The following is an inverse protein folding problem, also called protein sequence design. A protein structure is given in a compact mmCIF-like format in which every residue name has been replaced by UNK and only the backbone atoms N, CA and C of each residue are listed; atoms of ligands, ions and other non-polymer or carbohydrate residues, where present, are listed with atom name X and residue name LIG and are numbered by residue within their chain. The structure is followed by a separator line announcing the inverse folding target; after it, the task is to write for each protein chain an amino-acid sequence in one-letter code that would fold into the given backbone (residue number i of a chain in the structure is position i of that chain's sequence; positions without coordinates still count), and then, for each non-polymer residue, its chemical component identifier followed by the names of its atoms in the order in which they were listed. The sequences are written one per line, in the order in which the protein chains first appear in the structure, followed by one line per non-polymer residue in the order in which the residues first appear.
data_IF_383409854985
#
_entry.id   IF_383409854985
#
_cell.length_a   1.000
_cell.length_b   1.000
_cell.length_c   1.000
_cell.angle_alpha   90.00
_cell.angle_beta   90.00
_cell.angle_gamma   90.00
#
_symmetry.space_group_name_H-M   'P 1'
#
loop_
_entity.id
_entity.type
_entity.pdbx_description
1 polymer ?
#
# COMPACT_ATOMS: atom_id res chain seq x y z
N UNK A 1 3.56 40.66 -42.11
CA UNK A 1 3.71 40.33 -40.90
C UNK A 1 3.22 39.89 -39.95
N UNK A 2 3.08 38.21 -40.19
CA UNK A 2 1.75 38.11 -39.10
C UNK A 2 3.24 36.88 -37.96
N UNK A 3 2.92 37.16 -36.59
CA UNK A 3 3.09 36.56 -36.02
C UNK A 3 2.51 35.61 -35.39
N UNK A 4 2.92 34.41 -35.23
CA UNK A 4 2.86 32.97 -34.69
C UNK A 4 2.94 33.31 -33.47
N UNK A 5 1.78 33.40 -32.72
CA UNK A 5 2.05 32.63 -31.30
C UNK A 5 1.81 31.19 -30.71
N UNK A 6 3.13 31.15 -30.41
CA UNK A 6 3.65 29.60 -30.12
C UNK A 6 2.56 29.49 -29.00
N UNK A 7 1.80 28.26 -29.15
CA UNK A 7 1.13 27.59 -28.08
C UNK A 7 2.04 26.97 -26.75
N UNK A 8 2.35 27.65 -25.85
CA UNK A 8 2.90 26.86 -24.66
C UNK A 8 2.20 25.89 -24.20
N UNK A 9 3.44 24.56 -24.75
CA UNK A 9 2.20 23.08 -24.57
C UNK A 9 2.30 22.68 -22.93
N UNK A 10 1.19 22.63 -22.68
CA UNK A 10 0.65 22.04 -21.53
C UNK A 10 1.60 20.84 -20.99
N UNK A 11 3.08 20.89 -20.05
CA UNK A 11 3.75 20.21 -19.44
C UNK A 11 2.84 19.01 -19.08
N UNK A 12 2.67 17.62 -19.40
CA UNK A 12 1.56 16.50 -18.56
C UNK A 12 2.29 16.67 -17.33
N UNK A 13 1.81 16.47 -16.43
CA UNK A 13 1.68 16.04 -14.82
C UNK A 13 2.89 15.24 -15.10
N UNK A 14 3.41 15.27 -14.30
CA UNK A 14 4.32 14.09 -13.65
C UNK A 14 4.07 12.94 -13.37
N UNK A 15 4.05 11.62 -13.90
CA UNK A 15 3.52 10.09 -12.67
C UNK A 15 4.00 10.16 -11.58
N UNK A 16 2.69 9.89 -10.82
CA UNK A 16 3.44 9.81 -9.29
C UNK A 16 4.51 8.45 -9.01
N UNK A 17 5.42 8.20 -8.66
CA UNK A 17 5.75 7.47 -7.93
C UNK A 17 5.88 7.07 -6.10
N UNK A 18 5.55 6.35 -6.14
CA UNK A 18 5.62 6.02 -4.50
C UNK A 18 6.89 4.83 -3.60
N UNK A 19 7.60 5.71 -2.84
CA UNK A 19 8.72 4.71 -2.31
C UNK A 19 8.17 4.49 -0.82
N UNK A 20 7.64 2.86 -0.45
CA UNK A 20 7.47 2.59 0.94
C UNK A 20 8.74 2.17 1.69
N UNK A 21 9.13 3.35 2.54
CA UNK A 21 10.91 3.14 3.14
C UNK A 21 10.52 2.59 4.65
N UNK A 22 10.98 1.52 4.48
CA UNK A 22 11.38 0.47 6.24
C UNK A 22 12.36 1.49 6.97
N UNK A 23 12.62 2.36 7.99
CA UNK A 23 13.70 3.32 7.88
C UNK A 23 14.18 2.44 9.31
N UNK A 24 13.35 1.39 10.00
CA UNK A 24 13.94 0.80 11.03
C UNK A 24 12.79 -0.23 11.07
N UNK A 25 13.38 -1.70 12.15
CA UNK A 25 12.93 -2.89 12.00
C UNK A 25 12.32 -2.82 13.30
N UNK A 26 12.90 -2.03 14.25
CA UNK A 26 12.21 -1.77 15.84
C UNK A 26 10.85 -1.62 15.76
N UNK A 27 9.91 -2.04 16.66
CA UNK A 27 8.65 -1.39 16.83
C UNK A 27 8.36 -1.79 18.84
N UNK A 28 7.75 -1.12 18.95
CA UNK A 28 7.18 -0.85 20.38
C UNK A 28 5.90 -1.99 20.93
N UNK A 29 5.63 -2.37 19.41
CA UNK A 29 4.55 -3.52 19.48
C UNK A 29 4.82 -5.07 18.63
N UNK A 30 4.20 -6.33 19.31
CA UNK A 30 4.24 -7.19 18.58
C UNK A 30 2.92 -7.91 18.03
N UNK A 31 2.68 -7.66 17.09
CA UNK A 31 1.06 -7.93 16.18
C UNK A 31 1.02 -9.30 16.15
N UNK A 32 0.12 -9.81 16.32
CA UNK A 32 0.05 -11.26 15.54
C UNK A 32 0.09 -11.64 14.03
N UNK A 33 -0.10 -10.44 13.99
CA UNK A 33 -0.38 -10.73 11.94
C UNK A 33 0.95 -10.13 11.26
N UNK A 34 1.59 -9.31 12.14
CA UNK A 34 3.01 -8.80 11.75
C UNK A 34 3.81 -9.32 10.73
N UNK A 35 4.30 -9.63 9.41
CA UNK A 35 5.09 -10.02 8.30
C UNK A 35 6.55 -9.51 8.64
N UNK A 36 7.29 -8.51 9.98
CA UNK A 36 7.62 -9.01 10.24
C UNK A 36 8.88 -9.21 11.21
N UNK A 37 9.19 -10.76 10.95
CA UNK A 37 9.95 -11.60 11.55
C UNK A 37 11.40 -11.36 12.02
N UNK A 38 12.10 -10.35 11.01
CA UNK A 38 13.59 -10.45 11.53
C UNK A 38 14.03 -9.05 11.98
N UNK A 39 14.83 -8.76 12.75
CA UNK A 39 15.33 -7.41 13.29
C UNK A 39 16.84 -7.48 12.71
N UNK A 40 17.04 -7.76 11.34
CA UNK A 40 18.62 -7.86 10.89
C UNK A 40 19.12 -5.74 10.93
N UNK A 41 20.03 -5.90 10.66
CA UNK A 41 20.82 -4.68 10.80
C UNK A 41 20.34 -3.23 10.09
N UNK A 42 20.26 -2.27 10.55
CA UNK A 42 19.51 -0.86 10.36
C UNK A 42 20.71 -0.28 9.98
N UNK A 43 20.46 0.79 8.30
CA UNK A 43 20.53 1.75 8.18
C UNK A 43 21.64 2.79 9.07
N UNK A 44 22.35 3.34 8.75
CA UNK A 44 22.96 4.05 9.98
C UNK A 44 22.16 5.61 9.43
N UNK A 45 21.87 7.08 10.11
CA UNK A 45 21.59 8.04 9.71
C UNK A 45 22.03 8.41 8.56
N UNK A 46 23.51 8.38 8.41
CA UNK A 46 24.51 8.81 7.29
C UNK A 46 24.08 7.80 5.66
N UNK A 47 23.72 6.68 5.91
CA UNK A 47 23.11 5.55 4.61
C UNK A 47 21.43 6.25 4.67
N UNK A 48 20.79 6.54 5.47
CA UNK A 48 19.78 6.66 5.43
C UNK A 48 19.54 8.04 4.41
N UNK A 49 20.04 9.09 5.05
CA UNK A 49 20.40 10.16 4.23
C UNK A 49 20.76 9.85 2.76
N UNK A 50 22.06 9.35 2.04
CA UNK A 50 21.93 8.57 1.21
C UNK A 50 20.99 8.20 0.13
N UNK A 51 20.55 7.10 0.74
CA UNK A 51 19.22 6.57 0.27
C UNK A 51 18.73 7.32 -0.10
N UNK A 52 17.90 8.50 0.77
CA UNK A 52 17.23 9.58 0.00
C UNK A 52 17.07 10.01 -0.75
N UNK A 53 18.69 10.81 -1.14
CA UNK A 53 19.65 11.20 -2.12
C UNK A 53 19.22 10.15 -3.63
N UNK A 54 19.29 8.61 -3.29
CA UNK A 54 19.10 7.86 -4.44
C UNK A 54 17.57 7.85 -5.16
N UNK A 55 17.21 8.00 -4.24
CA UNK A 55 15.50 8.19 -4.63
C UNK A 55 15.08 9.42 -5.43
N UNK A 56 15.34 10.39 -4.76
CA UNK A 56 15.68 11.40 -5.74
C UNK A 56 16.15 11.73 -6.87
N UNK A 57 17.20 11.09 -7.15
CA UNK A 57 18.35 10.75 -8.26
C UNK A 57 16.86 9.76 -9.14
N UNK A 58 16.66 9.00 -8.92
CA UNK A 58 15.77 7.84 -9.33
C UNK A 58 14.77 8.56 -9.97
N UNK A 59 14.11 9.46 -8.73
CA UNK A 59 12.75 10.14 -9.50
C UNK A 59 13.20 11.13 -11.25
N UNK A 60 13.54 12.30 -11.04
CA UNK A 60 14.81 12.78 -11.84
C UNK A 60 14.50 12.20 -12.97
N UNK A 61 15.93 11.46 -12.75
CA UNK A 61 15.98 10.47 -14.16
C UNK A 61 15.29 10.04 -14.84
N UNK A 62 13.44 9.48 -13.90
CA UNK A 62 12.82 8.49 -14.46
C UNK A 62 11.09 9.51 -14.77
N UNK A 63 11.54 10.88 -14.31
CA UNK A 63 10.22 11.55 -15.00
C UNK A 63 9.52 11.60 -14.06
N UNK A 64 9.39 11.07 -12.91
CA UNK A 64 8.43 11.32 -11.70
C UNK A 64 8.21 12.02 -10.34
N UNK A 65 7.14 12.13 -10.24
CA UNK A 65 7.13 13.12 -8.20
C UNK A 65 7.10 11.98 -7.83
N UNK A 66 8.22 12.17 -6.65
CA UNK A 66 8.26 11.05 -5.72
C UNK A 66 6.97 11.35 -4.49
N UNK A 67 7.13 10.65 -3.80
CA UNK A 67 6.41 10.10 -2.90
C UNK A 67 6.42 9.23 -1.65
N UNK A 68 7.17 9.28 -0.60
CA UNK A 68 7.64 8.53 0.54
C UNK A 68 6.67 8.79 1.47
N UNK A 69 6.45 6.76 1.94
CA UNK A 69 5.52 6.53 3.23
C UNK A 69 6.76 6.19 4.02
N UNK A 70 6.84 6.36 5.07
CA UNK A 70 7.70 6.42 5.82
C UNK A 70 6.82 5.42 6.81
N UNK A 71 7.81 4.18 6.91
CA UNK A 71 6.86 3.05 7.75
C UNK A 71 8.43 2.29 8.68
N UNK A 72 8.16 0.79 8.87
CA UNK A 72 9.22 0.00 9.04
C UNK A 72 8.47 -1.25 10.47
N UNK A 73 9.19 -1.25 11.35
CA UNK A 73 8.70 -1.71 12.63
C UNK A 73 7.51 -0.63 13.18
N UNK A 74 8.42 0.51 13.84
CA UNK A 74 7.93 1.56 14.30
C UNK A 74 8.03 2.73 13.76
N UNK A 75 7.90 3.63 12.81
CA UNK A 75 8.79 5.06 12.58
C UNK A 75 8.65 5.91 13.38
N UNK A 76 7.80 6.28 14.39
CA UNK A 76 8.31 7.04 15.53
C UNK A 76 9.12 6.67 16.31
N UNK A 77 9.91 5.55 16.69
CA UNK A 77 10.94 5.16 17.32
C UNK A 77 12.34 5.76 16.42
N UNK A 78 12.44 6.16 15.20
CA UNK A 78 13.18 6.41 14.35
C UNK A 78 14.34 7.45 15.01
N UNK A 79 15.07 7.92 15.27
CA UNK A 79 15.71 9.19 15.46
C UNK A 79 15.92 9.94 14.29
N UNK A 80 15.96 9.11 13.25
CA UNK A 80 16.48 10.05 11.83
C UNK A 80 15.19 10.62 10.82
N UNK A 81 13.79 9.68 11.53
CA UNK A 81 12.44 10.27 10.98
C UNK A 81 12.24 11.55 10.53
N UNK A 82 12.27 12.73 11.71
CA UNK A 82 12.30 14.09 11.13
C UNK A 82 13.15 14.75 10.37
N UNK A 83 14.58 14.09 10.34
CA UNK A 83 15.30 14.96 9.53
C UNK A 83 14.75 14.24 7.86
N UNK A 84 14.52 12.89 7.51
CA UNK A 84 13.76 12.32 6.20
C UNK A 84 12.93 13.38 6.14
N UNK A 85 11.70 13.33 6.81
CA UNK A 85 10.73 13.96 6.58
C UNK A 85 11.05 15.69 6.16
N UNK A 86 11.46 16.45 6.74
CA UNK A 86 12.59 17.88 6.39
C UNK A 86 13.10 18.31 5.02
N UNK A 87 13.76 16.75 4.66
CA UNK A 87 14.44 16.40 3.27
C UNK A 87 13.18 16.31 2.38
N UNK A 88 12.24 15.48 2.61
CA UNK A 88 11.26 16.09 1.94
C UNK A 88 10.57 17.08 1.56
N UNK A 89 10.49 17.97 2.33
CA UNK A 89 10.47 19.35 2.10
C UNK A 89 10.82 20.15 1.60
N UNK A 90 12.10 20.09 1.69
CA UNK A 90 13.10 20.68 1.31
C UNK A 90 13.40 20.64 -0.39
N UNK A 91 13.35 19.50 -1.02
CA UNK A 91 13.60 18.85 -2.15
C UNK A 91 11.89 19.04 -3.11
N UNK A 92 10.95 19.70 -2.76
CA UNK A 92 9.31 19.26 -3.06
C UNK A 92 8.99 18.06 -3.24
N UNK A 93 9.32 16.75 -2.50
CA UNK A 93 8.49 15.47 -2.76
C UNK A 93 7.68 15.74 -1.20
N UNK A 94 6.35 15.04 -1.65
CA UNK A 94 5.30 14.83 -1.02
C UNK A 94 5.78 13.34 0.52
N UNK A 95 5.65 13.67 0.94
CA UNK A 95 5.00 12.32 2.54
C UNK A 95 4.10 11.72 2.62
N UNK A 96 4.41 10.32 3.86
CA UNK A 96 3.19 10.11 4.18
C UNK A 96 3.45 9.33 5.41
N UNK A 97 3.04 8.87 6.74
CA UNK A 97 3.81 8.51 7.72
C UNK A 97 2.71 6.97 8.20
N UNK A 98 3.48 6.35 8.30
CA UNK A 98 2.41 4.51 8.48
C UNK A 98 2.49 4.23 9.67
N UNK A 99 1.85 4.66 10.64
CA UNK A 99 2.37 3.94 12.52
C UNK A 99 1.13 3.62 13.06
N UNK A 100 1.51 2.70 13.92
CA UNK A 100 0.63 1.69 14.93
C UNK A 100 -0.04 3.14 15.64
N UNK A 101 0.21 4.56 15.85
CA UNK A 101 -0.17 5.82 16.20
C UNK A 101 -0.10 5.55 17.91
N UNK A 102 0.54 4.45 18.64
CA UNK A 102 0.41 4.52 19.99
C UNK A 102 1.34 5.28 20.89
N UNK A 103 2.10 6.13 20.19
CA UNK A 103 3.63 7.11 20.58
C UNK A 103 2.87 8.34 20.13
N UNK A 104 1.66 8.93 19.63
CA UNK A 104 1.40 10.02 19.31
C UNK A 104 0.95 10.56 20.49
N UNK A 105 1.78 11.57 21.33
CA UNK A 105 1.20 12.22 22.42
C UNK A 105 0.80 14.02 21.48
N UNK A 106 0.61 15.17 22.28
CA UNK A 106 0.17 16.29 22.01
C UNK A 106 1.42 17.16 21.44
N UNK A 107 2.46 16.92 21.88
CA UNK A 107 3.95 17.37 21.52
C UNK A 107 4.39 17.02 20.29
N UNK A 108 4.49 15.56 19.96
CA UNK A 108 4.94 14.87 18.70
C UNK A 108 3.45 15.21 17.91
N UNK A 109 2.35 15.16 17.84
CA UNK A 109 1.54 15.33 17.09
C UNK A 109 1.58 16.70 16.46
N UNK A 110 1.96 17.86 17.44
CA UNK A 110 2.31 19.41 17.27
C UNK A 110 3.54 20.06 15.87
N UNK A 111 4.47 19.07 16.32
CA UNK A 111 5.53 18.40 15.54
C UNK A 111 5.31 18.40 14.08
N UNK A 112 4.47 16.59 14.28
CA UNK A 112 4.22 16.46 13.04
C UNK A 112 3.41 17.32 12.23
N UNK A 113 2.43 18.03 12.83
CA UNK A 113 1.77 19.35 12.15
C UNK A 113 2.66 20.44 11.26
N UNK A 114 3.97 20.82 11.87
CA UNK A 114 4.39 21.56 11.20
C UNK A 114 5.73 21.36 10.14
N UNK A 115 5.31 19.81 9.61
CA UNK A 115 6.39 19.61 8.76
C UNK A 115 6.06 19.67 7.31
N UNK A 116 6.43 20.47 6.51
CA UNK A 116 6.28 20.44 4.81
C UNK A 116 6.29 19.43 4.18
N UNK A 117 4.88 19.40 3.54
CA UNK A 117 4.86 17.89 2.57
C UNK A 117 4.35 16.54 2.94
N UNK A 118 4.13 16.83 4.40
CA UNK A 118 3.00 15.48 4.96
C UNK A 118 1.87 15.55 4.87
N UNK A 119 1.54 14.75 3.48
CA UNK A 119 0.36 14.67 3.46
C UNK A 119 -0.60 13.68 4.27
N UNK A 120 -0.12 13.00 4.74
CA UNK A 120 -1.21 12.16 5.88
C UNK A 120 -0.35 11.31 6.76
N UNK A 121 -1.04 10.83 7.80
CA UNK A 121 -0.77 10.12 8.77
C UNK A 121 -1.50 9.05 8.43
N UNK A 122 -1.33 8.01 8.37
CA UNK A 122 -1.81 6.76 8.27
C UNK A 122 -1.70 5.56 9.72
N UNK A 123 -2.54 5.58 10.43
CA UNK A 123 -2.64 4.76 11.96
C UNK A 123 -3.59 3.32 11.33
N UNK A 124 -3.00 2.31 11.81
CA UNK A 124 -3.43 1.18 11.65
C UNK A 124 -4.59 0.79 12.90
N UNK A 125 -6.04 0.50 12.64
CA UNK A 125 -6.95 -0.11 13.17
C UNK A 125 -7.46 -1.51 12.67
N UNK A 126 -7.05 -1.94 13.73
CA UNK A 126 -7.39 -3.99 12.89
C UNK A 126 -8.67 -4.11 13.78
N UNK A 127 -9.56 -3.86 14.03
CA UNK A 127 -11.01 -4.30 15.06
C UNK A 127 -11.82 -3.19 15.71
N UNK A 128 -12.65 -3.99 16.37
CA UNK A 128 -13.05 -3.20 17.54
C UNK A 128 -12.13 -3.35 18.74
N UNK A 129 -12.21 -2.61 19.71
CA UNK A 129 -11.20 -2.10 20.84
C UNK A 129 -10.82 -3.81 21.37
N UNK A 130 -11.95 -4.64 21.42
CA UNK A 130 -11.67 -6.61 21.88
C UNK A 130 -10.33 -6.94 21.36
N UNK A 131 -10.42 -6.55 19.38
CA UNK A 131 -10.20 -7.51 18.59
C UNK A 131 -8.68 -6.67 18.16
N UNK A 132 -8.83 -5.67 18.12
CA UNK A 132 -7.66 -4.61 18.19
C UNK A 132 -6.65 -5.01 18.97
N UNK A 133 -7.28 -4.79 20.24
CA UNK A 133 -5.69 -5.32 21.20
C UNK A 133 -5.74 -6.90 21.48
N UNK A 134 -6.96 -7.59 21.47
CA UNK A 134 -6.11 -8.72 20.92
C UNK A 134 -4.71 -9.30 20.19
N UNK A 135 -5.00 -9.04 18.90
CA UNK A 135 -4.26 -8.05 17.55
C UNK A 135 -2.87 -7.71 17.68
N UNK A 136 -3.11 -6.19 18.68
CA UNK A 136 -2.16 -5.42 18.45
C UNK A 136 -1.51 -5.32 20.29
N UNK A 137 -2.00 -5.83 21.45
CA UNK A 137 -1.69 -5.65 22.83
C UNK A 137 -2.47 -4.83 23.30
N UNK A 138 -2.84 -5.11 24.41
CA UNK A 138 -4.24 -4.89 25.49
C UNK A 138 -3.64 -3.02 25.43
N UNK A 139 -4.77 -2.27 25.24
CA UNK A 139 -4.62 -1.07 25.55
C UNK A 139 -4.31 0.03 24.20
N UNK A 140 -4.26 -0.67 23.23
CA UNK A 140 -3.99 0.39 22.34
C UNK A 140 -4.72 0.35 21.12
N UNK A 141 -5.64 0.23 21.10
CA UNK A 141 -7.09 0.84 20.20
C UNK A 141 -7.22 1.96 20.46
N UNK A 142 -7.68 2.46 22.21
CA UNK A 142 -7.43 4.11 22.76
C UNK A 142 -6.57 4.69 22.30
N UNK A 143 -5.38 4.23 22.35
CA UNK A 143 -3.79 4.99 22.43
C UNK A 143 -4.40 5.26 20.40
N UNK A 144 -4.28 4.56 19.88
CA UNK A 144 -4.42 4.52 18.20
C UNK A 144 -5.48 5.45 17.92
N UNK A 145 -6.50 5.62 18.78
CA UNK A 145 -8.02 6.53 18.46
C UNK A 145 -7.68 7.92 19.24
N UNK A 146 -6.73 7.77 20.19
CA UNK A 146 -6.39 9.09 21.10
C UNK A 146 -5.25 9.97 19.73
N UNK A 147 -3.85 9.21 19.49
CA UNK A 147 -3.46 9.72 18.69
C UNK A 147 -3.82 10.28 17.26
N UNK A 148 -4.96 9.27 16.69
CA UNK A 148 -5.33 9.60 15.36
C UNK A 148 -6.51 11.30 15.99
N UNK A 149 -6.64 11.57 17.07
CA UNK A 149 -7.51 12.65 17.90
C UNK A 149 -6.78 13.93 17.78
N UNK A 150 -5.46 13.84 18.54
CA UNK A 150 -4.03 14.59 18.90
C UNK A 150 -3.93 15.29 16.82
N UNK A 151 -3.64 14.46 15.95
CA UNK A 151 -3.09 14.68 14.33
C UNK A 151 -4.51 15.88 13.67
N UNK A 152 -5.68 15.23 14.43
CA UNK A 152 -6.77 16.10 13.78
C UNK A 152 -6.68 17.75 14.28
N UNK A 153 -6.49 17.63 15.55
CA UNK A 153 -6.21 18.62 16.54
C UNK A 153 -5.18 19.71 15.82
N UNK A 154 -3.94 19.36 14.78
CA UNK A 154 -2.87 19.93 14.41
C UNK A 154 -3.42 19.63 12.91
N UNK A 155 -4.21 19.52 12.70
CA UNK A 155 -4.57 19.91 10.63
C UNK A 155 -4.16 19.21 10.49
N UNK A 156 -3.84 17.66 10.45
CA UNK A 156 -3.27 17.04 9.56
C UNK A 156 -3.78 15.90 9.08
N UNK A 157 -3.63 15.93 7.61
CA UNK A 157 -4.75 14.47 7.62
C UNK A 157 -4.83 13.10 7.76
N UNK A 158 -5.70 12.80 8.19
CA UNK A 158 -5.69 11.44 8.78
C UNK A 158 -6.29 9.88 8.11
N UNK A 159 -5.50 9.27 8.27
CA UNK A 159 -6.24 8.13 7.39
C UNK A 159 -5.72 6.87 8.55
N UNK A 160 -7.08 5.87 8.57
CA UNK A 160 -7.17 4.66 9.08
C UNK A 160 -7.26 3.68 8.11
N UNK A 161 -6.46 2.20 8.83
CA UNK A 161 -5.63 1.08 7.55
C UNK A 161 -6.60 0.09 8.44
N UNK A 162 -7.12 -1.06 7.66
CA UNK A 162 -7.60 -1.99 7.92
C UNK A 162 -7.01 -3.18 7.05
N UNK A 163 -6.03 -4.09 7.83
CA UNK A 163 -6.37 -5.72 7.70
C UNK A 163 -6.81 -6.63 7.67
N UNK A 164 -7.60 -7.09 6.78
CA UNK A 164 -8.75 -7.73 7.30
C UNK A 164 -8.12 -9.11 6.81
N UNK A 165 -8.71 -10.58 8.04
CA UNK A 165 -8.49 -11.68 8.32
C UNK A 165 -9.18 -12.49 8.78
N UNK A 166 -9.51 -14.08 9.05
CA UNK A 166 -10.71 -14.35 9.49
C UNK A 166 -11.15 -14.37 10.59
N UNK A 167 -9.90 -13.33 11.43
CA UNK A 167 -10.56 -13.16 13.23
C UNK A 167 -10.85 -11.98 13.10
N UNK A 168 -11.13 -11.05 11.98
CA UNK A 168 -11.58 -9.71 12.13
C UNK A 168 -12.86 -8.95 10.89
N UNK A 169 -12.53 -9.52 9.95
CA UNK A 169 -13.27 -9.28 8.32
C UNK A 169 -14.82 -8.85 8.77
N UNK A 170 -15.48 -9.81 9.52
CA UNK A 170 -17.06 -9.36 10.50
C UNK A 170 -17.41 -8.27 10.95
N UNK A 171 -16.02 -7.60 11.59
CA UNK A 171 -16.19 -6.28 12.16
C UNK A 171 -16.21 -5.04 11.04
N UNK A 172 -15.45 -5.09 10.49
CA UNK A 172 -15.33 -4.26 9.31
C UNK A 172 -16.87 -2.90 9.37
N UNK A 173 -17.76 -3.32 9.06
CA UNK A 173 -19.17 -2.43 9.18
C UNK A 173 -18.62 -1.54 10.76
N UNK A 174 -18.76 -2.27 11.59
CA UNK A 174 -18.40 -1.54 12.98
C UNK A 174 -17.13 -0.62 13.00
N UNK A 175 -15.94 -0.57 12.46
CA UNK A 175 -14.83 -0.26 12.66
C UNK A 175 -15.23 0.95 11.37
N UNK A 176 -15.56 0.74 10.39
CA UNK A 176 -16.14 1.84 9.45
C UNK A 176 -17.33 3.18 9.62
N UNK A 177 -18.20 2.73 10.77
CA UNK A 177 -18.95 3.47 11.88
C UNK A 177 -18.21 3.98 12.78
N UNK A 178 -17.09 3.51 13.56
CA UNK A 178 -16.31 4.35 14.74
C UNK A 178 -15.38 5.16 13.89
N UNK A 179 -14.55 4.73 12.77
CA UNK A 179 -13.73 5.90 12.00
C UNK A 179 -14.95 7.21 11.61
N UNK A 180 -15.84 6.98 11.33
CA UNK A 180 -16.93 7.80 10.92
C UNK A 180 -17.34 9.47 12.10
N UNK A 181 -17.65 8.24 13.05
CA UNK A 181 -17.81 8.88 13.94
C UNK A 181 -16.73 9.73 14.93
N UNK A 182 -15.54 9.09 14.84
CA UNK A 182 -14.34 9.79 14.86
C UNK A 182 -13.85 11.25 14.15
N UNK A 183 -14.63 11.05 13.06
CA UNK A 183 -14.21 12.13 12.06
C UNK A 183 -12.91 12.03 11.32
N UNK A 184 -12.72 10.54 11.47
CA UNK A 184 -11.09 10.50 10.21
C UNK A 184 -11.51 10.63 8.89
N UNK A 185 -10.60 11.15 8.01
CA UNK A 185 -10.92 11.71 6.87
C UNK A 185 -10.61 10.68 5.97
N UNK A 186 -10.03 9.70 6.41
CA UNK A 186 -10.10 8.53 5.10
C UNK A 186 -9.96 7.35 5.76
N UNK A 187 -10.32 6.14 5.04
CA UNK A 187 -10.18 4.88 5.58
C UNK A 187 -10.06 4.08 4.09
N UNK A 188 -9.24 2.44 4.51
CA UNK A 188 -9.27 1.83 3.17
C UNK A 188 -8.59 0.40 4.03
N UNK A 189 -9.05 -0.51 3.28
CA UNK A 189 -9.01 -2.27 4.04
C UNK A 189 -8.54 -3.04 2.83
N UNK A 190 -8.16 -3.63 3.00
CA UNK A 190 -7.28 -4.65 2.10
C UNK A 190 -6.65 -6.22 2.93
N UNK A 191 -6.49 -7.13 2.38
CA UNK A 191 -6.99 -8.43 2.71
C UNK A 191 -5.00 -8.98 3.21
N UNK A 192 -5.13 -9.47 4.32
CA UNK A 192 -3.93 -9.93 4.70
C UNK A 192 -2.91 -10.91 3.78
N UNK A 193 -1.94 -10.84 3.64
CA UNK A 193 -1.11 -11.29 2.78
C UNK A 193 -0.53 -12.75 3.58
N UNK A 194 -1.00 -13.53 3.69
CA UNK A 194 -0.60 -15.03 4.09
C UNK A 194 0.92 -15.21 3.95
N UNK A 195 1.32 -14.70 5.15
CA UNK A 195 3.20 -15.20 5.20
C UNK A 195 3.27 -16.07 6.31
N UNK A 196 4.19 -16.64 6.98
CA UNK A 196 4.84 -17.22 7.95
C UNK A 196 3.76 -17.36 8.55
N UNK A 197 3.93 -17.44 10.01
CA UNK A 197 2.73 -17.73 10.71
C UNK A 197 0.79 -17.08 10.40
N UNK A 198 1.32 -16.30 9.48
CA UNK A 198 -0.15 -15.52 9.43
C UNK A 198 -0.85 -16.79 8.31
N UNK A 199 -0.18 -17.57 8.05
CA UNK A 199 -1.26 -18.39 6.48
C UNK A 199 -2.29 -18.57 6.97
N UNK A 200 -2.76 -18.87 7.59
CA UNK A 200 -4.66 -19.91 8.16
C UNK A 200 -4.90 -18.70 8.43
N UNK A 201 -5.06 -17.76 8.59
CA UNK A 201 -5.51 -16.31 8.64
C UNK A 201 -6.31 -16.04 7.26
N UNK A 202 -5.45 -16.40 6.59
CA UNK A 202 -6.16 -15.84 4.93
C UNK A 202 -7.50 -15.92 5.19
N UNK A 203 -8.13 -14.98 4.44
CA UNK A 203 -9.71 -14.87 3.96
C UNK A 203 -9.95 -16.22 2.69
N UNK A 204 -11.22 -17.34 2.47
CA UNK A 204 -11.56 -17.59 1.73
C UNK A 204 -12.17 -16.71 0.45
N UNK A 205 -12.23 -17.03 -0.61
CA UNK A 205 -12.94 -16.40 -1.65
C UNK A 205 -14.56 -15.45 -0.93
N UNK A 206 -15.31 -16.29 -0.19
CA UNK A 206 -16.01 -15.78 -0.10
C UNK A 206 -16.21 -14.91 1.05
N UNK A 207 -15.87 -14.96 2.16
CA UNK A 207 -15.04 -13.42 3.42
C UNK A 207 -14.47 -12.59 2.41
N UNK A 208 -14.04 -12.85 1.21
CA UNK A 208 -13.27 -11.78 0.68
C UNK A 208 -14.34 -11.17 -0.52
N UNK A 209 -15.52 -11.91 -0.51
CA UNK A 209 -16.36 -11.23 -1.23
C UNK A 209 -16.99 -10.15 -0.25
N UNK A 210 -17.46 -10.53 0.63
CA UNK A 210 -18.27 -9.91 2.08
C UNK A 210 -17.43 -8.46 2.35
N UNK A 211 -16.20 -8.98 2.36
CA UNK A 211 -15.32 -7.50 2.71
C UNK A 211 -15.54 -6.37 1.57
N UNK A 212 -15.47 -6.95 0.08
CA UNK A 212 -15.66 -5.94 -0.99
C UNK A 212 -17.33 -5.24 -0.97
N UNK A 213 -18.09 -6.11 -0.84
CA UNK A 213 -19.43 -6.03 -0.56
C UNK A 213 -19.51 -4.53 0.62
N UNK A 214 -19.06 -4.91 1.62
CA UNK A 214 -19.17 -4.19 2.87
C UNK A 214 -18.40 -2.47 2.02
N UNK A 215 -17.80 -2.47 1.79
CA UNK A 215 -16.49 -1.37 1.62
C UNK A 215 -17.39 -0.60 0.25
N UNK A 216 -17.80 -1.22 -0.35
CA UNK A 216 -18.60 -0.87 -1.69
C UNK A 216 -19.44 -0.02 -1.53
N UNK A 217 -20.47 -0.67 -0.34
CA UNK A 217 -21.49 -0.03 -0.02
C UNK A 217 -21.04 1.61 1.12
N UNK A 218 -19.92 1.13 1.58
CA UNK A 218 -19.18 2.54 2.35
C UNK A 218 -18.57 3.41 1.52
N UNK A 219 -18.28 3.03 0.37
CA UNK A 219 -17.25 4.21 -0.62
C UNK A 219 -19.05 4.79 -1.50
N UNK A 220 -20.01 4.12 -1.67
CA UNK A 220 -20.79 5.14 -1.98
C UNK A 220 -21.45 5.85 -1.08
N UNK A 221 -21.75 5.76 -0.02
CA UNK A 221 -22.31 6.04 1.05
C UNK A 221 -21.13 7.76 1.53
N UNK A 222 -20.08 7.44 1.24
CA UNK A 222 -18.92 8.42 1.64
C UNK A 222 -19.28 9.37 0.45
N UNK A 223 -19.40 9.26 -0.77
CA UNK A 223 -19.90 10.46 -1.76
C UNK A 223 -21.12 11.38 -1.20
N UNK A 224 -21.79 10.08 -0.78
CA UNK A 224 -23.13 11.39 -0.76
C UNK A 224 -23.09 12.02 1.44
N UNK A 225 -22.42 11.36 2.02
CA UNK A 225 -22.06 11.73 3.59
C UNK A 225 -20.50 12.04 3.38
N UNK A 226 -20.21 13.16 3.07
CA UNK A 226 -18.64 13.57 3.10
C UNK A 226 -17.98 13.08 4.88
N UNK A 227 -17.92 12.44 5.69
CA UNK A 227 -17.56 12.60 6.60
C UNK A 227 -16.25 11.98 6.93
N UNK A 228 -15.97 11.00 6.11
CA UNK A 228 -14.70 9.68 6.06
C UNK A 228 -14.30 9.36 4.26
N UNK A 229 -13.48 9.66 3.58
CA UNK A 229 -13.55 8.96 2.18
C UNK A 229 -13.17 7.79 2.07
N UNK A 230 -14.26 6.55 1.82
CA UNK A 230 -13.71 4.99 2.35
C UNK A 230 -13.08 4.66 0.77
N UNK A 231 -11.92 4.37 0.65
CA UNK A 231 -11.25 4.24 -0.76
C UNK A 231 -11.72 2.38 -1.21
N UNK A 232 -11.80 2.35 -2.87
CA UNK A 232 -12.13 1.03 -3.32
C UNK A 232 -10.79 0.93 -4.14
N UNK A 233 -9.74 1.38 -3.82
CA UNK A 233 -8.14 1.66 -4.60
C UNK A 233 -7.71 0.10 -4.34
N UNK A 234 -8.06 -1.18 -4.50
CA UNK A 234 -7.31 -2.45 -4.26
C UNK A 234 -7.20 -3.86 -4.87
N UNK A 235 -6.95 -4.10 -5.38
CA UNK A 235 -6.94 -5.33 -6.29
C UNK A 235 -8.46 -6.11 -6.13
N UNK A 236 -9.35 -6.55 -7.12
CA UNK A 236 -10.68 -6.80 -7.20
C UNK A 236 -12.13 -6.51 -6.23
N UNK A 237 -11.23 -4.96 -5.82
CA UNK A 237 -12.39 -4.32 -5.38
C UNK A 237 -13.61 -3.59 -5.89
N UNK A 238 -13.53 -3.76 -7.29
CA UNK A 238 -14.24 -3.19 -8.44
C UNK A 238 -15.46 -4.51 -8.73
N UNK A 239 -15.45 -5.28 -8.17
CA UNK A 239 -16.24 -6.65 -8.99
C UNK A 239 -17.55 -6.51 -8.13
N UNK A 240 -17.86 -5.91 -7.23
CA UNK A 240 -18.95 -5.01 -6.61
C UNK A 240 -19.37 -4.25 -7.42
N UNK A 241 -19.21 -3.66 -8.19
CA UNK A 241 -19.90 -2.24 -8.74
C UNK A 241 -18.65 -0.77 -8.65
N UNK A 242 -17.67 -1.30 -7.78
CA UNK A 242 -16.47 0.00 -8.38
C UNK A 242 -16.16 0.29 -9.57
N UNK A 243 -16.17 1.78 -9.57
CA UNK A 243 -15.91 2.51 -10.75
C UNK A 243 -14.58 2.32 -11.27
N UNK A 244 -13.54 2.27 -10.24
CA UNK A 244 -12.24 1.66 -9.82
C UNK A 244 -11.26 0.98 -10.07
N UNK A 245 -10.75 0.35 -11.43
CA UNK A 245 -9.96 -0.55 -11.58
C UNK A 245 -8.56 -0.63 -11.21
N UNK A 246 -7.64 -1.14 -10.08
CA UNK A 246 -6.64 -1.12 -9.10
C UNK A 246 -5.69 -2.12 -10.16
N UNK A 247 -4.67 -1.72 -10.52
CA UNK A 247 -3.56 -2.50 -10.95
C UNK A 247 -2.53 -2.65 -9.92
N UNK A 248 -1.79 -3.94 -9.95
CA UNK A 248 -0.90 -3.98 -8.85
C UNK A 248 0.23 -3.04 -9.67
N UNK A 249 0.89 -1.85 -8.26
CA UNK A 249 1.96 -1.35 -8.78
C UNK A 249 3.15 -1.48 -8.28
N UNK A 250 3.36 -2.81 -7.83
CA UNK A 250 4.72 -3.54 -7.98
C UNK A 250 5.57 -2.99 -8.40
N UNK A 251 6.72 -2.33 -8.57
CA UNK A 251 7.44 -2.45 -9.67
C UNK A 251 7.82 -1.74 -10.50
N UNK A 252 5.88 -0.96 -10.69
CA UNK A 252 5.79 0.07 -11.58
C UNK A 252 5.84 1.44 -11.07
N UNK A 253 4.87 1.85 -9.92
CA UNK A 253 4.62 3.13 -9.46
C UNK A 253 4.98 3.12 -7.94
N UNK A 254 5.15 1.71 -7.72
CA UNK A 254 5.62 1.39 -6.07
C UNK A 254 7.01 0.64 -5.98
N UNK A 255 8.23 1.31 -5.25
CA UNK A 255 9.13 0.27 -5.03
C UNK A 255 8.98 0.25 -3.40
N UNK A 256 9.87 -0.78 -2.37
CA UNK A 256 9.94 -0.65 -1.36
C UNK A 256 11.72 -0.45 -1.24
N UNK A 257 12.16 0.27 0.09
CA UNK A 257 13.23 0.06 0.90
C UNK A 257 13.41 -0.58 2.21
N UNK A 258 14.00 -1.12 2.27
CA UNK A 258 13.97 -1.99 3.64
C UNK A 258 14.75 -1.05 4.62
N UNK A 259 14.91 -1.30 5.99
CA UNK A 259 15.99 -0.89 6.73
C UNK A 259 17.38 -0.91 6.37
N UNK A 260 17.90 -2.36 5.76
CA UNK A 260 19.03 -2.63 5.58
C UNK A 260 19.80 -2.44 3.94
N UNK A 261 18.73 -1.43 3.59
CA UNK A 261 19.12 -1.05 1.81
C UNK A 261 18.36 -2.34 1.14
N UNK A 262 17.76 -3.19 1.43
CA UNK A 262 17.22 -4.05 0.67
C UNK A 262 16.31 -3.57 -0.35
N UNK A 263 16.32 -3.26 -1.76
CA UNK A 263 15.36 -3.19 -2.81
C UNK A 263 14.20 -3.82 -2.78
N UNK A 264 12.67 -3.67 -2.66
CA UNK A 264 11.71 -5.05 -3.27
C UNK A 264 11.11 -4.37 -4.65
N UNK A 265 10.27 -4.66 -4.67
CA UNK A 265 9.06 -4.39 -5.89
C UNK A 265 7.57 -3.80 -5.15
N UNK A 266 7.80 -3.97 -3.90
CA UNK A 266 6.59 -4.39 -2.63
C UNK A 266 7.04 -4.74 -2.00
N UNK A 267 6.77 -4.43 -0.26
CA UNK A 267 6.78 -4.81 1.04
C UNK A 267 6.09 -6.48 1.09
N UNK A 268 4.43 -5.99 0.25
CA UNK A 268 4.29 -7.63 0.08
C UNK A 268 4.44 -8.61 -1.05
N UNK A 269 5.27 -8.26 -2.00
CA UNK A 269 5.81 -9.17 -2.83
C UNK A 269 7.48 -9.27 -2.41
N UNK A 270 8.01 -9.82 -1.50
CA UNK A 270 9.08 -9.85 -1.05
C UNK A 270 10.00 -10.04 -1.92
N UNK A 271 10.52 -9.96 -2.82
CA UNK A 271 11.82 -10.67 -4.07
C UNK A 271 12.70 -9.59 -4.13
N UNK A 272 13.65 -9.54 -3.64
CA UNK A 272 14.73 -8.83 -3.16
C UNK A 272 15.17 -8.55 -5.09
N UNK A 273 15.16 -7.34 -5.34
CA UNK A 273 15.92 -6.48 -6.51
C UNK A 273 17.13 -6.43 -6.45
N UNK A 274 17.98 -6.21 -4.98
CA UNK A 274 19.35 -6.05 -4.57
C UNK A 274 19.43 -5.18 -3.44
N UNK A 275 20.50 -4.57 -3.50
CA UNK A 275 20.72 -3.79 -1.80
C UNK A 275 21.29 -2.52 -2.75
N UNK A 276 20.51 -1.20 -2.23
CA UNK A 276 21.05 0.17 -2.51
C UNK A 276 22.04 0.55 -1.66
N UNK A 277 22.66 -0.08 -0.51
CA UNK A 277 24.18 0.40 -0.17
C UNK A 277 25.35 -0.11 -1.19
N UNK A 278 25.06 -1.05 -1.94
CA UNK A 278 26.13 -1.93 -2.83
C UNK A 278 26.27 -1.40 -4.39
N UNK A 279 24.73 -1.13 -4.53
CA UNK A 279 24.54 -0.61 -6.25
C UNK A 279 23.40 0.41 -6.14
N UNK A 280 23.42 1.60 -7.08
CA UNK A 280 22.44 2.75 -6.79
C UNK A 280 21.07 2.22 -7.33
N UNK A 281 20.26 2.80 -6.88
CA UNK A 281 18.37 2.28 -7.18
C UNK A 281 18.26 2.43 -8.14
N UNK A 282 18.59 3.05 -9.25
CA UNK A 282 18.46 3.63 -10.62
C UNK A 282 18.85 2.42 -11.27
N UNK A 283 20.14 1.86 -11.46
CA UNK A 283 21.05 0.97 -11.84
C UNK A 283 20.35 -0.45 -11.47
N UNK A 284 19.84 -1.08 -9.96
CA UNK A 284 18.80 -1.82 -9.65
C UNK A 284 17.57 -1.53 -10.64
N UNK A 285 16.99 -0.69 -10.17
CA UNK A 285 15.43 -0.55 -11.26
C UNK A 285 15.51 -1.11 -12.61
N UNK A 286 16.68 -0.65 -13.11
CA UNK A 286 16.30 -0.62 -14.44
C UNK A 286 16.97 -1.91 -15.24
N UNK A 287 17.96 -2.32 -14.60
CA UNK A 287 18.68 -3.78 -14.68
C UNK A 287 17.74 -5.13 -14.31
N UNK A 288 17.03 -4.87 -13.61
CA UNK A 288 16.25 -5.92 -12.95
C UNK A 288 15.23 -6.88 -13.90
N UNK A 289 15.77 -8.44 -14.41
CA UNK A 289 14.29 -8.54 -14.66
C UNK A 289 12.81 -8.36 -14.48
N UNK A 290 12.62 -9.05 -12.64
CA UNK A 290 11.74 -9.16 -11.83
C UNK A 290 10.98 -7.54 -12.63
N UNK A 291 11.17 -6.62 -12.43
CA UNK A 291 11.13 -5.57 -12.73
C UNK A 291 10.49 -5.13 -14.40
N UNK A 292 11.02 -5.69 -14.97
CA UNK A 292 11.06 -5.87 -16.63
C UNK A 292 9.91 -6.33 -16.85
N UNK A 293 9.29 -7.70 -16.23
CA UNK A 293 7.93 -8.94 -16.06
C UNK A 293 7.11 -7.72 -15.40
N UNK A 294 7.10 -7.02 -14.53
CA UNK A 294 5.91 -6.69 -13.68
C UNK A 294 5.52 -5.61 -14.55
N UNK A 295 6.36 -4.69 -14.77
CA UNK A 295 6.08 -3.97 -16.17
C UNK A 295 5.73 -4.53 -17.58
N UNK A 296 5.63 -5.38 -18.00
CA UNK A 296 5.12 -5.74 -19.12
C UNK A 296 3.04 -5.95 -18.75
N UNK A 297 2.96 -6.10 -17.31
CA UNK A 297 1.68 -5.85 -17.23
C UNK A 297 0.34 -7.41 -17.65
N UNK A 298 1.51 -8.95 -18.31
CA UNK A 298 1.02 -9.97 -18.97
C UNK A 298 -0.25 -10.22 -18.10
N UNK A 299 -0.93 -10.51 -18.68
CA UNK A 299 -2.35 -11.22 -18.20
C UNK A 299 -2.27 -12.61 -18.07
N UNK A 300 -2.48 -13.35 -16.75
CA UNK A 300 -2.59 -14.59 -16.70
C UNK A 300 -3.09 -15.20 -17.48
N UNK A 301 -2.37 -16.62 -17.66
CA UNK A 301 -3.35 -17.52 -18.70
C UNK A 301 -4.45 -18.10 -18.37
N UNK A 302 -5.37 -18.13 -16.88
CA UNK A 302 -6.49 -18.44 -16.21
C UNK A 302 -7.12 -17.51 -16.79
N UNK A 303 -6.53 -15.88 -16.86
CA UNK A 303 -7.49 -14.72 -17.41
C UNK A 303 -7.69 -14.35 -19.20
N UNK A 304 -7.20 -15.22 -19.79
CA UNK A 304 -7.41 -15.12 -21.21
C UNK A 304 -8.86 -14.51 -21.45
N UNK A 305 -9.23 -15.11 -21.11
CA UNK A 305 -10.94 -15.15 -21.63
C UNK A 305 -11.90 -14.43 -20.82
N UNK A 306 -11.36 -13.67 -20.17
CA UNK A 306 -12.14 -13.33 -18.85
C UNK A 306 -12.08 -11.54 -19.42
N UNK A 307 -13.29 -10.87 -19.27
CA UNK A 307 -14.36 -9.81 -19.87
C UNK A 307 -13.37 -8.82 -18.90
N UNK A 308 -12.61 -8.82 -18.48
CA UNK A 308 -12.10 -8.01 -17.63
C UNK A 308 -10.44 -7.93 -17.15
N UNK A 309 -10.29 -9.45 -18.22
CA UNK A 309 -8.64 -9.33 -18.05
C UNK A 309 -7.78 -7.73 -18.06
N UNK A 310 -7.78 -7.19 -19.62
CA UNK A 310 -7.13 -5.74 -19.51
C UNK A 310 -7.16 -4.84 -18.84
N UNK A 311 -8.22 -5.03 -18.25
CA UNK A 311 -8.53 -4.20 -16.59
C UNK A 311 -8.08 -4.45 -15.38
N UNK A 312 -7.50 -5.53 -15.32
CA UNK A 312 -7.77 -6.42 -13.65
C UNK A 312 -6.19 -6.94 -14.13
N UNK A 313 -5.69 -7.56 -15.15
CA UNK A 313 -4.63 -8.20 -15.20
C UNK A 313 -4.47 -9.21 -14.00
N UNK A 314 -5.06 -9.99 -13.66
CA UNK A 314 -4.64 -11.08 -12.50
C UNK A 314 -4.98 -10.96 -11.13
N UNK A 315 -5.08 -9.45 -10.79
CA UNK A 315 -5.40 -9.12 -9.07
C UNK A 315 -4.36 -8.86 -8.33
N UNK A 316 -4.08 -9.01 -7.71
CA UNK A 316 -3.00 -9.04 -6.26
C UNK A 316 -2.02 -10.12 -6.69
N UNK A 317 -0.97 -9.91 -7.35
CA UNK A 317 0.15 -10.63 -7.37
C UNK A 317 1.29 -10.59 -6.15
N UNK A 318 1.19 -9.56 -5.05
CA UNK A 318 1.59 -10.23 -3.45
C UNK A 318 0.66 -11.70 -3.01
N UNK A 319 -0.52 -11.75 -3.16
CA UNK A 319 -1.57 -12.55 -2.32
C UNK A 319 -1.14 -13.78 -2.97
N UNK A 320 -1.35 -13.77 -4.65
CA UNK A 320 -0.93 -14.97 -5.45
C UNK A 320 0.60 -15.69 -5.03
N UNK A 321 1.10 -14.62 -5.01
CA UNK A 321 2.79 -15.31 -4.94
C UNK A 321 3.42 -15.97 -3.18
N UNK A 322 2.11 -15.41 -2.79
CA UNK A 322 2.26 -15.87 -1.20
C UNK A 322 1.78 -17.32 -0.59
N UNK A 323 0.35 -17.55 -1.94
CA UNK A 323 -0.11 -18.78 -2.03
C UNK A 323 0.12 -19.29 -2.70
N UNK A 324 0.90 -19.47 -4.18
CA UNK A 324 1.42 -20.42 -4.74
C UNK A 324 2.47 -20.50 -4.75
N UNK A 325 3.63 -19.49 -4.77
CA UNK A 325 4.93 -19.17 -4.96
C UNK A 325 5.24 -18.46 -6.55
N UNK A 326 4.20 -18.09 -7.13
CA UNK A 326 4.20 -17.80 -8.28
C UNK A 326 3.16 -16.41 -8.94
N UNK A 327 3.58 -15.29 -8.94
CA UNK A 327 2.93 -14.15 -8.63
C UNK A 327 1.97 -13.72 -10.31
N UNK A 328 2.98 -14.63 -11.01
CA UNK A 328 2.45 -14.44 -12.57
C UNK A 328 0.70 -15.05 -12.92
N UNK A 329 0.72 -15.85 -11.84
CA UNK A 329 -0.71 -16.40 -11.55
C UNK A 329 -1.74 -15.27 -11.32
N UNK A 330 -3.83 -15.97 -11.50
CA UNK A 330 -4.58 -15.47 -10.96
C UNK A 330 -4.31 -15.60 -9.50
N UNK A 331 -5.44 -14.01 -8.98
CA UNK A 331 -5.38 -13.86 -7.78
C UNK A 331 -6.40 -15.16 -7.24
N UNK A 332 -5.84 -15.46 -5.99
CA UNK A 332 -6.62 -16.66 -5.42
C UNK A 332 -8.35 -16.54 -5.30
N UNK A 333 -8.14 -15.04 -4.92
CA UNK A 333 -9.66 -15.17 -4.52
C UNK A 333 -10.15 -14.27 -5.24
N UNK A 334 -10.09 -14.26 -6.68
CA UNK A 334 -11.17 -14.11 -7.48
C UNK A 334 -12.33 -15.12 -7.96
N UNK A 335 -13.59 -14.08 -7.87
CA UNK A 335 -14.60 -15.02 -7.68
C UNK A 335 -15.30 -14.26 -9.65
N UNK A 336 -14.60 -13.68 -10.23
CA UNK A 336 -15.68 -13.30 -11.45
C UNK A 336 -15.58 -14.65 -12.32
N UNK A 337 -16.49 -14.88 -13.11
CA UNK A 337 -16.77 -15.92 -14.11
C UNK A 337 -15.85 -16.07 -14.98
N UNK A 338 -14.99 -17.18 -15.37
CA UNK A 338 -14.35 -17.06 -16.77
C UNK A 338 -15.12 -17.27 -17.23
N UNK A 339 -15.25 -16.82 -18.52
CA UNK A 339 -16.03 -17.29 -19.27
C UNK A 339 -15.35 -19.21 -20.14
N UNK A 340 -16.49 -19.87 -20.19
CA UNK A 340 -16.21 -20.85 -20.72
C UNK A 340 -15.40 -20.95 -21.82
N UNK A 341 -14.06 -21.68 -21.81
CA UNK A 341 -13.32 -21.80 -22.93
C UNK A 341 -13.97 -22.50 -24.35
N UNK A 342 -14.02 -21.77 -25.34
CA UNK A 342 -14.96 -22.67 -26.13
C UNK A 342 -13.71 -23.53 -26.65
N UNK A 343 -14.57 -24.80 -26.33
CA UNK A 343 -14.05 -26.51 -26.90
C UNK A 343 -13.94 -26.52 -28.55
N UNK A 344 -12.69 -26.48 -28.41
CA UNK A 344 -11.93 -26.60 -29.72
C UNK A 344 -12.71 -27.45 -30.48
N UNK A 345 -13.61 -27.77 -31.51
CA UNK A 345 -14.35 -28.59 -32.13
C UNK A 345 -12.94 -29.26 -32.90
N UNK A 346 -12.96 -30.18 -32.39
CA UNK A 346 -12.15 -31.25 -32.78
C UNK A 346 -12.70 -31.70 -34.84
N UNK A 347 -12.25 -31.26 -35.07
CA UNK A 347 -13.19 -31.41 -36.90
C UNK A 347 -12.38 -32.66 -37.15
N UNK A 348 -12.90 -33.24 -37.02
CA UNK A 348 -12.69 -35.22 -37.61
C UNK A 348 -12.72 -35.01 -39.00
N UNK A 349 -11.02 -34.79 -39.79
CA UNK A 349 -11.03 -35.02 -40.85
C UNK A 349 -11.20 -36.50 -41.47
N UNK A 350 -12.65 -36.54 -41.67
CA UNK A 350 -12.72 -38.47 -42.22
C UNK A 350 -12.63 -37.81 -44.04
N UNK A 351 -11.96 -37.68 -44.64
CA UNK A 351 -11.78 -38.62 -45.96
C UNK A 351 -10.13 -38.57 -46.26
#
# INVERSE_FOLDING_TARGET
MSTQAGSAGTAQPLRKHVLQWHILHRCNLRCTHCYQEDYAAECSGEQLEGLFFQYLAFCRACGFRGHINFTGGEPLLSRDLFRLLRLCGEHGMTCGLLTNGTLIDSALAEQLGRVKGLSFVQVSIDGTEQTHDRVRGAGNFRKAFEGLRLLKQNHIQTMAAFTCHKGNYRELPAVIRTVRRKGIDRFWADRLIPMGSSREEALSTEEFRTVVRCLTKAHVRSRILPRTDVHLNRALQFLEGGSCYYHCSAGTDLLTLLADGTLLPCRRLPIPIGNCLETDMLSLYRNSPLIRTLQERRIPDECMYCAKAELCRGGAKCLTYAMTGDYTRKDPNCYYPAAAIPQQTEHDNEN
#
